data_IF_891176952608
#
_entry.id   IF_891176952608
#
_cell.length_a   1.000
_cell.length_b   1.000
_cell.length_c   1.000
_cell.angle_alpha   90.00
_cell.angle_beta   90.00
_cell.angle_gamma   90.00
#
_symmetry.space_group_name_H-M   'P 1'
#
loop_
_entity.id
_entity.type
_entity.pdbx_description
1 polymer ?
#
# COMPACT_ATOMS: atom_id res chain seq x y z
N UNK A 1 -45.79 -31.84 -11.25
CA UNK A 1 -44.35 -30.87 -10.38
C UNK A 1 -43.43 -32.24 -10.16
N UNK A 2 -42.43 -31.77 -11.01
CA UNK A 2 -40.74 -32.42 -10.71
C UNK A 2 -40.80 -32.18 -9.36
N UNK A 3 -40.25 -33.26 -8.48
CA UNK A 3 -39.83 -32.98 -6.70
C UNK A 3 -38.34 -32.89 -7.56
N UNK A 4 -37.54 -31.75 -6.86
CA UNK A 4 -36.23 -31.86 -7.12
C UNK A 4 -35.45 -32.69 -6.11
N UNK A 5 -34.59 -33.63 -6.07
CA UNK A 5 -33.82 -34.27 -5.35
C UNK A 5 -32.86 -33.20 -4.50
N UNK A 6 -33.37 -33.59 -3.00
CA UNK A 6 -32.09 -32.83 -2.20
C UNK A 6 -30.60 -32.90 -2.45
N UNK A 7 -30.23 -33.96 -3.02
CA UNK A 7 -28.91 -33.87 -3.59
C UNK A 7 -28.19 -32.61 -4.49
N UNK A 8 -29.62 -33.05 -5.98
CA UNK A 8 -29.04 -31.60 -7.25
C UNK A 8 -29.64 -30.53 -5.94
N UNK A 9 -29.95 -30.32 -5.51
CA UNK A 9 -29.98 -28.80 -4.84
C UNK A 9 -28.44 -28.53 -3.81
N UNK A 10 -28.13 -29.56 -2.89
CA UNK A 10 -27.28 -29.35 -2.58
C UNK A 10 -25.66 -29.24 -3.92
N UNK A 11 -25.43 -30.15 -4.67
CA UNK A 11 -24.75 -30.00 -5.94
C UNK A 11 -24.50 -28.40 -6.94
N UNK A 12 -25.56 -27.90 -6.98
CA UNK A 12 -26.31 -26.54 -7.71
C UNK A 12 -25.32 -25.59 -6.54
N UNK A 13 -25.61 -25.79 -4.95
CA UNK A 13 -25.25 -24.79 -4.13
C UNK A 13 -23.56 -24.65 -4.18
N UNK A 14 -23.53 -26.09 -4.17
CA UNK A 14 -21.55 -26.40 -4.09
C UNK A 14 -21.03 -25.53 -5.12
N UNK A 15 -21.36 -25.60 -6.55
CA UNK A 15 -21.06 -25.32 -7.87
C UNK A 15 -20.89 -23.92 -8.07
N UNK A 16 -22.26 -23.27 -7.16
CA UNK A 16 -22.63 -21.78 -6.73
C UNK A 16 -21.17 -21.06 -5.90
N UNK A 17 -21.02 -21.77 -4.55
CA UNK A 17 -20.03 -21.10 -3.56
C UNK A 17 -18.53 -21.26 -4.66
N UNK A 18 -18.76 -22.58 -5.23
CA UNK A 18 -17.16 -22.49 -5.93
C UNK A 18 -16.76 -21.38 -6.77
N UNK A 19 -17.84 -20.75 -7.77
CA UNK A 19 -18.04 -19.82 -8.69
C UNK A 19 -18.03 -18.48 -7.84
N UNK A 20 -18.63 -18.21 -6.64
CA UNK A 20 -18.21 -17.04 -5.82
C UNK A 20 -16.87 -16.94 -5.33
N UNK A 21 -16.26 -18.18 -4.89
CA UNK A 21 -14.80 -17.90 -4.07
C UNK A 21 -13.97 -17.53 -5.16
N UNK A 22 -13.72 -18.84 -6.48
CA UNK A 22 -13.54 -18.32 -7.38
C UNK A 22 -13.15 -16.46 -8.07
N UNK A 23 -14.53 -16.60 -8.28
CA UNK A 23 -14.99 -14.69 -8.45
C UNK A 23 -13.89 -13.71 -7.67
N UNK A 24 -13.99 -14.06 -6.22
CA UNK A 24 -13.61 -12.90 -5.40
C UNK A 24 -11.80 -13.30 -5.40
N UNK A 25 -11.27 -14.46 -5.31
CA UNK A 25 -10.13 -14.65 -5.67
C UNK A 25 -9.64 -13.96 -6.70
N UNK A 26 -10.29 -14.11 -8.05
CA UNK A 26 -10.13 -13.75 -9.33
C UNK A 26 -9.96 -11.55 -8.95
N UNK A 27 -10.62 -11.00 -8.41
CA UNK A 27 -11.21 -9.47 -8.12
C UNK A 27 -10.33 -9.42 -6.98
N UNK A 28 -9.70 -9.74 -5.82
CA UNK A 28 -8.46 -9.85 -4.76
C UNK A 28 -7.30 -9.27 -5.79
N UNK A 29 -6.63 -10.70 -6.70
CA UNK A 29 -5.77 -10.54 -7.53
C UNK A 29 -5.45 -9.15 -8.21
N UNK A 30 -7.22 -8.37 -9.16
CA UNK A 30 -6.97 -7.64 -9.95
C UNK A 30 -6.39 -6.33 -9.17
N UNK A 31 -7.33 -6.53 -8.04
CA UNK A 31 -7.10 -5.11 -7.05
C UNK A 31 -5.64 -4.82 -6.19
N UNK A 32 -4.85 -6.22 -6.43
CA UNK A 32 -3.61 -6.19 -5.99
C UNK A 32 -2.47 -5.58 -6.91
N UNK A 33 -3.18 -6.09 -8.26
CA UNK A 33 -1.94 -6.01 -9.30
C UNK A 33 -2.38 -4.14 -9.31
N UNK A 34 -3.76 -3.64 -9.36
CA UNK A 34 -3.76 -2.40 -9.78
C UNK A 34 -3.17 -1.61 -8.97
N UNK A 35 -2.92 -1.92 -7.83
CA UNK A 35 -2.75 -1.11 -6.51
C UNK A 35 -1.10 -0.77 -6.45
N UNK A 36 -0.44 -1.92 -7.15
CA UNK A 36 0.95 -2.39 -7.04
C UNK A 36 1.56 -1.60 -8.04
N UNK A 37 0.62 -1.20 -9.49
CA UNK A 37 0.91 -0.57 -10.30
C UNK A 37 0.66 0.76 -10.67
N UNK A 38 -0.16 1.38 -9.57
CA UNK A 38 -0.53 2.95 -9.60
C UNK A 38 0.67 3.70 -8.39
N UNK A 39 1.40 2.60 -7.71
CA UNK A 39 2.39 2.82 -6.59
C UNK A 39 3.51 3.29 -7.09
N UNK A 40 3.79 2.42 -8.17
CA UNK A 40 5.08 2.02 -8.75
C UNK A 40 5.03 3.54 -9.79
N UNK A 41 4.27 4.11 -10.15
CA UNK A 41 4.02 5.30 -11.36
C UNK A 41 4.25 6.19 -10.20
N UNK A 42 3.44 6.41 -8.78
CA UNK A 42 3.75 7.50 -8.58
C UNK A 42 5.45 7.07 -7.32
N UNK A 43 5.80 6.43 -7.28
CA UNK A 43 7.44 6.55 -6.34
C UNK A 43 8.88 6.88 -7.88
N UNK A 44 8.05 6.85 -9.55
CA UNK A 44 8.87 7.13 -10.21
C UNK A 44 8.74 8.48 -10.60
N UNK A 45 7.66 9.27 -10.40
CA UNK A 45 7.46 10.88 -10.30
C UNK A 45 7.80 11.65 -8.94
N UNK A 46 7.91 10.86 -7.45
CA UNK A 46 8.47 11.39 -6.39
C UNK A 46 10.02 11.52 -6.54
N UNK A 47 10.74 10.35 -6.92
CA UNK A 47 12.12 10.25 -7.48
C UNK A 47 12.84 11.70 -8.28
N UNK A 48 11.80 11.46 -9.48
CA UNK A 48 11.57 12.91 -10.63
C UNK A 48 11.79 14.23 -9.63
N UNK A 49 10.85 14.29 -8.79
CA UNK A 49 10.90 15.27 -7.97
C UNK A 49 11.32 15.90 -7.01
N UNK A 50 12.26 14.59 -6.18
CA UNK A 50 13.09 15.15 -5.44
C UNK A 50 14.56 15.66 -5.70
N UNK A 51 15.12 14.87 -7.12
CA UNK A 51 15.71 15.33 -8.29
C UNK A 51 16.13 15.93 -8.67
N UNK A 52 15.29 17.19 -8.09
CA UNK A 52 15.25 18.88 -8.69
C UNK A 52 15.29 19.46 -7.53
N UNK A 53 16.54 19.92 -6.63
CA UNK A 53 16.45 20.30 -5.42
C UNK A 53 16.10 22.33 -5.71
N UNK A 54 14.91 22.46 -4.66
CA UNK A 54 15.09 23.58 -4.80
C UNK A 54 15.80 23.74 -3.49
N UNK A 55 16.77 24.89 -3.57
CA UNK A 55 17.69 25.48 -2.47
C UNK A 55 17.17 25.10 -1.12
N UNK A 56 17.20 24.31 -0.21
CA UNK A 56 16.83 23.70 1.10
C UNK A 56 17.83 25.14 1.56
N UNK A 57 17.07 26.23 1.91
CA UNK A 57 17.80 27.75 2.41
C UNK A 57 16.95 27.27 4.18
N UNK A 58 17.51 26.42 5.27
CA UNK A 58 17.62 26.99 6.66
C UNK A 58 17.92 25.66 8.05
N UNK A 59 19.50 25.87 8.16
CA UNK A 59 19.74 24.95 9.21
C UNK A 59 18.99 25.63 10.55
N UNK A 60 18.01 25.20 10.52
CA UNK A 60 17.03 25.28 11.98
C UNK A 60 16.61 24.26 12.18
N UNK A 61 16.03 23.80 13.56
CA UNK A 61 15.73 22.60 14.37
C UNK A 61 14.65 22.15 13.28
N UNK A 62 14.70 21.01 13.26
CA UNK A 62 13.50 20.18 11.72
C UNK A 62 12.05 20.26 12.08
N UNK A 63 11.59 21.24 11.34
CA UNK A 63 9.97 20.88 11.85
C UNK A 63 9.62 19.19 12.42
N UNK A 64 9.18 19.18 13.37
CA UNK A 64 7.88 17.67 13.87
C UNK A 64 7.54 16.90 12.47
N UNK A 65 6.70 18.42 11.90
CA UNK A 65 6.00 17.60 11.04
C UNK A 65 6.77 17.13 9.59
N UNK A 66 6.31 16.26 8.79
CA UNK A 66 6.83 16.22 7.51
C UNK A 66 6.34 16.56 6.57
N UNK A 67 7.27 17.34 5.19
CA UNK A 67 7.18 17.96 4.03
C UNK A 67 6.25 17.02 3.84
N UNK A 68 5.49 17.59 2.55
CA UNK A 68 3.99 16.54 1.80
C UNK A 68 4.25 17.06 0.93
N UNK A 69 4.23 16.49 -0.82
CA UNK A 69 4.41 16.35 -2.13
C UNK A 69 2.64 16.15 -2.50
N UNK A 70 2.61 17.15 -3.04
CA UNK A 70 1.09 16.58 -4.54
C UNK A 70 1.45 16.11 -5.56
N UNK A 71 0.74 14.89 -5.67
CA UNK A 71 0.99 14.39 -7.08
C UNK A 71 -0.29 13.48 -6.83
N UNK A 72 -1.12 13.98 -8.46
CA UNK A 72 -2.24 13.41 -8.79
C UNK A 72 -3.05 13.69 -8.04
N UNK A 73 -3.52 14.92 -7.28
CA UNK A 73 -4.61 15.30 -6.28
C UNK A 73 -4.25 14.37 -4.49
N UNK A 74 -3.44 14.17 -4.44
CA UNK A 74 -2.62 12.99 -3.15
C UNK A 74 -1.77 13.41 -3.04
N UNK A 75 -1.81 13.67 -1.59
CA UNK A 75 -0.48 14.00 -0.82
C UNK A 75 -0.17 12.77 -0.07
N UNK A 76 1.76 12.96 -0.49
CA UNK A 76 2.67 12.26 -0.13
C UNK A 76 3.78 12.71 0.80
N UNK A 77 4.21 11.73 1.76
CA UNK A 77 5.22 12.35 2.88
C UNK A 77 6.30 11.58 3.05
N UNK A 78 6.54 10.70 1.75
CA UNK A 78 8.00 10.33 2.08
C UNK A 78 8.02 8.93 0.69
N UNK A 79 9.12 7.93 1.03
CA UNK A 79 8.98 6.51 0.57
C UNK A 79 9.27 6.07 1.67
N UNK A 80 9.01 4.59 1.49
CA UNK A 80 8.93 2.78 2.28
C UNK A 80 9.41 2.28 1.42
N UNK A 81 11.11 1.58 1.66
CA UNK A 81 11.62 0.31 0.76
C UNK A 81 11.96 -0.79 1.76
N UNK A 82 11.48 -2.03 1.37
CA UNK A 82 12.25 -2.94 1.68
C UNK A 82 12.36 -4.11 1.02
N UNK A 83 13.45 -4.02 0.72
CA UNK A 83 14.51 -4.58 -0.49
C UNK A 83 13.73 -6.36 -0.17
N UNK A 84 13.87 -6.75 1.17
CA UNK A 84 14.13 -8.14 0.95
C UNK A 84 12.81 -8.61 0.85
N UNK A 85 11.61 -8.13 0.48
CA UNK A 85 10.58 -8.39 0.00
C UNK A 85 9.98 -7.85 -1.36
N UNK A 86 10.96 -6.84 -1.58
CA UNK A 86 10.67 -6.24 -3.40
C UNK A 86 9.65 -5.28 -2.64
N UNK A 87 9.58 -4.27 -2.08
CA UNK A 87 9.05 -3.21 -1.34
C UNK A 87 9.83 -1.71 -2.12
N UNK A 88 9.10 -1.09 -2.72
CA UNK A 88 9.41 0.58 -2.93
C UNK A 88 7.94 1.23 -2.89
N UNK A 89 7.42 1.70 -2.44
CA UNK A 89 6.41 2.53 -2.35
C UNK A 89 6.03 3.36 -1.87
N UNK A 90 5.42 5.11 -1.93
CA UNK A 90 5.32 6.16 -1.78
C UNK A 90 4.48 6.07 0.09
N UNK A 91 4.62 6.97 0.50
CA UNK A 91 3.45 6.84 1.73
C UNK A 91 2.86 8.26 1.83
N UNK A 92 1.36 8.15 1.56
CA UNK A 92 0.49 9.23 1.65
C UNK A 92 0.55 10.21 3.22
N UNK A 93 0.28 10.90 2.95
CA UNK A 93 0.45 11.66 4.63
C UNK A 93 -0.65 11.63 5.55
N UNK A 94 -1.89 10.94 5.22
CA UNK A 94 -2.70 10.32 5.81
C UNK A 94 -3.76 9.13 5.45
N UNK A 95 -4.03 8.73 6.74
CA UNK A 95 -4.60 7.32 6.40
C UNK A 95 -6.24 7.12 6.24
N UNK A 96 -6.44 6.53 5.15
CA UNK A 96 -7.55 6.04 5.10
C UNK A 96 -8.73 5.16 3.95
N UNK A 97 -9.58 4.18 4.61
CA UNK A 97 -9.07 3.03 3.46
C UNK A 97 -9.72 3.21 2.08
N UNK A 98 -9.34 4.06 1.25
CA UNK A 98 -9.93 4.36 0.20
C UNK A 98 -8.73 4.32 -0.16
N UNK A 99 -7.71 5.08 0.48
CA UNK A 99 -6.42 5.45 0.11
C UNK A 99 -5.48 4.23 0.38
N UNK A 100 -5.43 3.30 1.64
CA UNK A 100 -4.80 1.97 1.45
C UNK A 100 -5.15 1.31 0.61
N UNK A 101 -5.76 1.01 -0.21
CA UNK A 101 -5.86 0.69 -1.34
C UNK A 101 -4.70 1.16 -2.59
N UNK A 102 -4.48 2.05 -2.63
CA UNK A 102 -3.61 3.07 -3.21
C UNK A 102 -2.38 2.56 -3.07
N UNK A 103 -1.93 3.57 -1.71
CA UNK A 103 -0.42 3.32 -1.05
C UNK A 103 -0.76 2.66 0.40
N UNK A 104 0.74 2.86 1.14
CA UNK A 104 0.84 2.96 2.17
C UNK A 104 0.22 4.55 2.53
N UNK A 105 -0.08 4.59 3.96
CA UNK A 105 -0.47 5.88 4.68
C UNK A 105 0.20 6.02 5.97
N UNK A 106 0.62 7.16 6.32
CA UNK A 106 0.78 7.77 7.86
C UNK A 106 -0.25 7.29 8.48
N UNK A 107 -0.09 6.36 9.64
CA UNK A 107 -1.06 6.49 11.01
C UNK A 107 -1.16 7.97 11.44
N UNK A 108 0.23 8.06 11.81
CA UNK A 108 0.60 8.92 12.74
C UNK A 108 2.18 9.10 12.57
N UNK A 109 2.60 10.18 13.92
CA UNK A 109 4.16 10.55 14.04
C UNK A 109 4.80 10.73 12.86
N UNK A 110 6.29 10.78 12.88
CA UNK A 110 7.40 11.51 12.21
C UNK A 110 8.19 10.92 12.76
N UNK A 111 8.83 10.73 11.34
CA UNK A 111 10.35 10.30 11.37
C UNK A 111 11.42 10.97 11.93
N UNK A 112 10.43 12.22 12.15
CA UNK A 112 12.05 12.74 13.06
C UNK A 112 11.48 13.19 14.72
N UNK A 113 10.61 12.63 14.86
CA UNK A 113 10.39 12.35 16.24
C UNK A 113 10.29 10.97 16.60
N UNK A 114 10.75 10.02 16.33
CA UNK A 114 11.00 8.85 15.76
C UNK A 114 10.07 7.97 16.89
N UNK A 115 8.46 8.49 16.34
CA UNK A 115 7.03 7.96 16.34
C UNK A 115 6.62 7.49 15.37
N UNK A 116 6.67 7.28 14.31
CA UNK A 116 6.14 7.31 12.92
C UNK A 116 5.67 5.94 12.48
N UNK A 117 4.32 5.78 12.71
CA UNK A 117 3.31 4.59 12.10
C UNK A 117 2.92 4.73 10.90
N UNK A 118 3.52 3.82 9.74
CA UNK A 118 2.98 3.52 8.49
C UNK A 118 2.03 2.64 8.58
N UNK A 119 0.71 2.48 8.23
CA UNK A 119 0.01 1.25 7.91
C UNK A 119 -0.60 1.53 6.41
N UNK A 120 -0.70 -0.30 5.58
CA UNK A 120 -1.15 -0.22 4.77
C UNK A 120 -1.57 -1.27 4.44
N UNK A 121 -2.34 -1.99 2.99
CA UNK A 121 -2.87 -3.20 3.10
C UNK A 121 -2.32 -4.74 3.05
N UNK A 122 -2.55 -5.38 3.28
CA UNK A 122 -2.11 -6.93 3.26
C UNK A 122 -1.77 -7.13 1.64
N UNK A 123 -1.92 -6.68 0.55
CA UNK A 123 -1.86 -7.17 -0.67
C UNK A 123 -0.56 -7.52 -0.46
N UNK A 124 -0.17 -8.28 -1.67
CA UNK A 124 1.54 -8.98 -1.84
C UNK A 124 2.09 -8.00 -2.12
N UNK A 125 1.24 -6.64 -3.10
CA UNK A 125 2.00 -5.20 -3.96
C UNK A 125 2.40 -4.14 -2.36
N UNK A 126 1.73 -4.73 -1.51
CA UNK A 126 1.86 -3.99 -0.03
C UNK A 126 2.60 -4.45 0.76
N UNK A 127 2.14 -4.81 2.08
CA UNK A 127 2.69 -4.99 3.41
C UNK A 127 2.25 -6.53 3.52
N UNK A 128 1.62 -7.27 2.67
CA UNK A 128 0.85 -8.55 2.93
C UNK A 128 2.35 -9.61 2.75
N UNK A 129 3.54 -9.37 2.79
CA UNK A 129 5.02 -10.01 2.62
C UNK A 129 5.71 -9.86 4.27
N UNK A 130 5.27 -9.03 5.01
CA UNK A 130 6.07 -8.73 5.91
C UNK A 130 5.71 -10.10 7.19
N UNK A 131 5.56 -10.87 6.68
CA UNK A 131 5.66 -11.95 7.61
C UNK A 131 6.73 -12.65 7.31
N UNK A 132 7.27 -12.30 5.82
CA UNK A 132 8.56 -12.88 5.46
C UNK A 132 9.55 -12.57 5.63
N UNK A 133 9.75 -11.18 6.75
CA UNK A 133 10.90 -10.45 6.83
C UNK A 133 11.63 -11.54 8.13
N UNK A 134 12.86 -11.24 8.06
CA UNK A 134 13.94 -11.75 9.24
C UNK A 134 15.04 -10.90 9.90
N UNK A 135 15.15 -11.08 11.09
CA UNK A 135 15.73 -9.96 11.76
C UNK A 135 17.27 -9.45 10.96
N UNK A 136 17.40 -8.44 10.78
CA UNK A 136 18.35 -7.88 10.02
C UNK A 136 17.95 -7.30 8.82
N UNK A 137 16.98 -7.50 8.04
CA UNK A 137 16.26 -7.09 6.83
C UNK A 137 16.18 -5.70 7.52
N UNK A 138 16.51 -4.60 5.94
CA UNK A 138 16.37 -3.62 6.24
C UNK A 138 15.05 -2.90 5.60
N UNK A 139 14.88 -1.94 6.79
CA UNK A 139 13.05 -1.28 6.21
C UNK A 139 13.65 0.20 6.32
N UNK A 140 13.77 1.19 5.22
CA UNK A 140 14.16 2.36 4.97
C UNK A 140 12.56 3.35 4.76
N UNK A 141 12.75 4.47 5.19
CA UNK A 141 11.75 5.30 5.41
C UNK A 141 12.81 6.82 5.05
N UNK A 142 12.16 7.15 3.60
CA UNK A 142 13.09 8.64 3.33
C UNK A 142 11.64 9.23 3.13
N UNK A 143 12.26 10.70 4.01
CA UNK A 143 10.74 11.58 3.83
C UNK A 143 11.26 12.56 2.60
N UNK A 144 10.06 13.45 2.34
CA UNK A 144 10.35 14.68 0.94
C UNK A 144 11.37 15.63 1.60
#
# INVERSE_FOLDING_TARGET
>A
MRKVSPGLVCIVLGVVLLLAAGGLGAYNRYEDAHAGAEAQTVVADLQQKVETPEPETESGPLDPELPVVEIDGNEYVGEISIPAIGIDLPVMSEWSYPRLKIAPCRQFGSSRTDDLVIAAHNYESHFGKLTSLTAGDSVTFTDM
#
